data_IF_580341610278
#
_entry.id   IF_580341610278
#
_cell.length_a   1.000
_cell.length_b   1.000
_cell.length_c   1.000
_cell.angle_alpha   90.00
_cell.angle_beta   90.00
_cell.angle_gamma   90.00
#
_symmetry.space_group_name_H-M   'P 1'
#
loop_
_entity.id
_entity.type
_entity.pdbx_description
1 polymer ?
#
# COMPACT_ATOMS: atom_id res chain seq x y z
N UNK A 1 -26.61 -23.03 6.15
CA UNK A 1 -25.38 -22.87 5.81
C UNK A 1 -25.68 -24.81 5.44
N UNK A 2 -25.15 -25.12 4.24
CA UNK A 2 -25.03 -27.03 4.45
C UNK A 2 -23.94 -27.03 4.97
N UNK A 3 -23.96 -28.37 5.33
CA UNK A 3 -22.51 -28.85 6.28
C UNK A 3 -21.58 -28.88 4.92
N UNK A 4 -21.80 -28.78 3.87
CA UNK A 4 -20.42 -28.39 2.55
C UNK A 4 -19.89 -27.46 2.53
N UNK A 5 -20.63 -26.25 2.85
CA UNK A 5 -20.08 -25.07 2.60
C UNK A 5 -19.22 -24.90 3.56
N UNK A 6 -18.60 -25.59 4.92
CA UNK A 6 -17.88 -25.88 5.66
C UNK A 6 -16.57 -27.02 4.90
N UNK A 7 -16.43 -27.66 4.35
CA UNK A 7 -15.95 -28.18 3.72
C UNK A 7 -14.93 -27.95 2.87
N UNK A 8 -15.85 -26.65 1.90
CA UNK A 8 -14.54 -26.01 0.71
C UNK A 8 -14.16 -24.86 1.08
N UNK A 9 -13.72 -24.39 2.43
CA UNK A 9 -13.20 -23.66 3.03
C UNK A 9 -11.63 -23.72 2.56
N UNK A 10 -11.15 -22.76 1.89
CA UNK A 10 -9.32 -22.41 1.75
C UNK A 10 -8.33 -22.47 3.31
N UNK A 11 -8.48 -23.87 3.83
CA UNK A 11 -8.23 -23.95 5.10
C UNK A 11 -6.64 -23.62 5.08
N UNK A 12 -6.19 -24.11 4.10
CA UNK A 12 -4.40 -22.82 3.96
C UNK A 12 -4.27 -21.69 3.85
N UNK A 13 -5.50 -20.84 3.25
CA UNK A 13 -5.13 -19.35 3.25
C UNK A 13 -5.76 -18.86 4.86
N UNK A 14 -6.68 -19.64 5.20
CA UNK A 14 -7.17 -19.13 6.53
C UNK A 14 -6.30 -19.34 7.65
N UNK A 15 -5.18 -20.38 7.61
CA UNK A 15 -4.39 -21.15 8.80
C UNK A 15 -3.41 -20.05 8.60
N UNK A 16 -2.60 -19.96 7.30
CA UNK A 16 -1.41 -18.95 7.38
C UNK A 16 -1.85 -17.60 7.52
N UNK A 17 -3.16 -17.50 7.62
CA UNK A 17 -3.26 -15.67 8.07
C UNK A 17 -3.88 -15.83 9.48
N UNK A 18 -4.21 -16.99 10.26
CA UNK A 18 -4.10 -17.36 11.50
C UNK A 18 -3.27 -17.40 12.13
N UNK A 19 -2.03 -17.74 11.31
CA UNK A 19 -0.34 -17.65 12.10
C UNK A 19 0.15 -16.72 12.24
N UNK A 20 -0.19 -15.89 10.97
CA UNK A 20 0.61 -14.55 11.25
C UNK A 20 0.06 -13.49 11.85
N UNK A 21 -1.24 -13.57 12.21
CA UNK A 21 -1.95 -12.95 13.48
C UNK A 21 -1.61 -13.30 15.03
N UNK A 22 -1.46 -14.72 15.48
CA UNK A 22 -0.60 -15.62 16.52
C UNK A 22 0.87 -15.02 16.50
N UNK A 23 1.64 -15.17 15.59
CA UNK A 23 3.21 -14.74 15.57
C UNK A 23 3.30 -12.80 15.88
N UNK A 24 2.34 -12.01 15.27
CA UNK A 24 2.34 -10.50 15.38
C UNK A 24 1.26 -10.38 16.96
N UNK A 25 1.15 -11.02 17.52
CA UNK A 25 0.33 -11.23 18.96
C UNK A 25 1.63 -11.47 20.10
N UNK A 26 2.01 -12.14 19.49
CA UNK A 26 3.33 -12.41 20.62
C UNK A 26 4.53 -11.53 20.26
N UNK A 27 4.31 -11.02 19.27
CA UNK A 27 5.88 -10.01 18.96
C UNK A 27 5.26 -8.43 19.35
N UNK A 28 4.13 -8.02 19.20
CA UNK A 28 3.58 -6.69 19.74
C UNK A 28 3.98 -7.07 21.51
N UNK A 29 3.46 -8.43 21.79
CA UNK A 29 3.83 -8.33 23.46
C UNK A 29 4.99 -8.29 23.66
N UNK A 30 6.01 -8.73 22.98
CA UNK A 30 7.48 -8.32 22.97
C UNK A 30 7.93 -7.19 23.21
N UNK A 31 7.56 -6.52 21.80
CA UNK A 31 8.05 -5.06 21.85
C UNK A 31 7.69 -4.32 23.16
N UNK A 32 5.90 -4.64 23.66
CA UNK A 32 5.66 -4.30 25.16
C UNK A 32 6.71 -3.88 26.52
N UNK A 33 7.85 -5.04 26.12
CA UNK A 33 8.25 -5.63 27.74
C UNK A 33 9.64 -4.55 27.46
N UNK A 34 10.18 -4.34 28.17
CA UNK A 34 11.65 -3.35 28.51
C UNK A 34 12.76 -4.19 29.01
N UNK A 35 13.96 -3.97 28.87
CA UNK A 35 14.68 -5.08 29.19
C UNK A 35 15.05 -5.13 30.75
N UNK A 36 14.13 -4.19 31.77
CA UNK A 36 13.69 -4.26 33.08
C UNK A 36 12.50 -5.73 33.52
N UNK A 37 12.03 -6.30 32.34
CA UNK A 37 10.94 -7.13 32.13
C UNK A 37 9.24 -6.70 32.55
N UNK A 38 9.81 -5.23 32.66
CA UNK A 38 8.18 -4.46 32.78
C UNK A 38 7.51 -3.88 31.75
N UNK A 39 6.33 -4.61 31.40
CA UNK A 39 5.18 -4.47 30.39
C UNK A 39 4.34 -2.74 30.40
N UNK A 40 5.37 -2.38 29.52
CA UNK A 40 5.06 -0.67 29.27
C UNK A 40 3.31 -0.36 28.27
N UNK A 41 3.50 -1.51 27.56
CA UNK A 41 2.31 -1.40 26.52
C UNK A 41 1.16 -2.39 26.30
N UNK A 42 0.13 -2.00 27.11
CA UNK A 42 -1.21 -3.13 26.71
C UNK A 42 -1.78 -3.24 25.18
N UNK A 43 -0.69 -2.94 24.17
CA UNK A 43 -1.24 -3.07 22.48
C UNK A 43 -1.59 -4.40 21.92
N UNK A 44 -0.84 -5.41 22.59
CA UNK A 44 -1.21 -6.85 22.12
C UNK A 44 -2.30 -7.54 22.92
N UNK A 45 -3.14 -6.81 24.05
CA UNK A 45 -4.50 -7.25 24.39
C UNK A 45 -5.71 -6.16 23.25
N UNK A 46 -5.24 -5.34 23.18
CA UNK A 46 -6.08 -4.22 21.61
C UNK A 46 -5.98 -4.81 20.16
N UNK A 47 -4.93 -5.70 20.17
CA UNK A 47 -4.72 -6.68 19.25
C UNK A 47 -5.30 -8.18 19.17
N UNK A 48 -5.69 -8.57 20.32
CA UNK A 48 -6.24 -9.67 20.38
C UNK A 48 -7.80 -9.29 20.50
N UNK A 49 -8.30 -8.39 20.79
CA UNK A 49 -9.68 -7.90 20.55
C UNK A 49 -10.04 -7.72 19.25
N UNK A 50 -9.21 -7.17 18.13
CA UNK A 50 -9.23 -6.65 16.86
C UNK A 50 -8.82 -7.72 16.11
N UNK A 51 -7.95 -8.53 16.33
CA UNK A 51 -8.05 -9.93 15.79
C UNK A 51 -9.23 -10.93 15.84
N UNK A 52 -9.96 -10.96 16.80
CA UNK A 52 -10.92 -11.81 16.97
C UNK A 52 -12.25 -11.18 16.50
N UNK A 53 -12.19 -9.36 16.71
CA UNK A 53 -13.47 -9.24 15.53
C UNK A 53 -13.42 -9.19 14.36
N UNK A 54 -11.52 -8.88 13.33
CA UNK A 54 -11.60 -9.28 12.75
C UNK A 54 -11.85 -10.68 11.63
N UNK A 55 -11.67 -12.00 12.69
CA UNK A 55 -11.93 -13.34 12.78
C UNK A 55 -13.57 -13.47 12.43
N UNK A 56 -13.72 -12.97 13.26
CA UNK A 56 -15.67 -13.06 13.32
C UNK A 56 -16.14 -12.38 11.70
N UNK A 57 -15.27 -11.31 11.48
CA UNK A 57 -16.32 -10.91 10.44
C UNK A 57 -15.91 -11.67 9.21
N UNK A 58 -14.24 -12.21 9.32
CA UNK A 58 -14.33 -12.94 7.87
C UNK A 58 -15.02 -14.49 7.78
N UNK A 59 -15.39 -15.09 9.00
CA UNK A 59 -16.13 -16.08 9.34
C UNK A 59 -17.32 -15.41 8.67
N UNK A 60 -18.14 -14.52 9.00
CA UNK A 60 -19.42 -14.16 8.67
C UNK A 60 -19.53 -13.37 7.23
N UNK A 61 -18.89 -12.96 6.80
CA UNK A 61 -18.20 -12.72 5.49
C UNK A 61 -18.10 -13.73 4.36
N UNK A 62 -17.87 -14.88 4.79
CA UNK A 62 -17.03 -16.18 4.37
C UNK A 62 -18.89 -17.07 3.73
N UNK A 63 -19.95 -16.70 4.67
CA UNK A 63 -21.00 -17.32 4.57
C UNK A 63 -22.02 -16.28 3.63
N UNK A 64 -21.72 -14.98 4.11
CA UNK A 64 -22.50 -14.30 2.63
C UNK A 64 -21.98 -14.42 1.23
N UNK A 65 -23.10 -14.16 0.59
CA UNK A 65 -22.89 -14.45 -0.43
C UNK A 65 -22.04 -13.01 -1.23
N UNK A 66 -21.08 -13.25 -2.55
CA UNK A 66 -19.79 -11.96 -2.08
C UNK A 66 -20.70 -11.65 -3.25
N UNK A 67 -21.97 -12.25 -4.24
CA UNK A 67 -22.14 -11.38 -5.46
C UNK A 67 -23.58 -10.36 -4.96
N UNK A 68 -23.72 -10.39 -3.91
CA UNK A 68 -24.35 -9.16 -2.80
C UNK A 68 -23.81 -8.16 -2.86
N UNK A 69 -22.23 -7.92 -3.00
CA UNK A 69 -21.28 -6.74 -3.02
C UNK A 69 -21.14 -6.19 -4.23
N UNK A 70 -21.16 -7.16 -5.48
CA UNK A 70 -21.48 -6.37 -6.53
C UNK A 70 -22.80 -5.50 -6.64
N UNK A 71 -23.95 -5.86 -6.37
CA UNK A 71 -24.93 -5.12 -6.20
C UNK A 71 -24.96 -3.27 -5.54
N UNK A 72 -23.93 -4.00 -4.58
CA UNK A 72 -24.30 -2.45 -3.56
C UNK A 72 -22.76 -1.60 -3.64
N UNK A 73 -21.89 -2.51 -4.67
CA UNK A 73 -20.59 -1.43 -4.62
C UNK A 73 -20.75 -0.31 -4.91
N UNK A 74 -21.71 0.68 -5.33
CA UNK A 74 -21.46 2.07 -5.46
C UNK A 74 -22.27 2.53 -4.35
N UNK A 75 -22.44 2.14 -3.33
CA UNK A 75 -22.81 2.43 -2.41
C UNK A 75 -22.06 2.11 -1.36
N UNK A 76 -21.27 1.41 -1.20
CA UNK A 76 -20.10 1.00 -0.05
C UNK A 76 -18.80 1.98 -0.44
N UNK A 77 -18.84 2.16 -1.84
CA UNK A 77 -17.88 3.37 -2.51
C UNK A 77 -18.11 4.87 -2.07
N UNK A 78 -19.57 5.05 -1.71
CA UNK A 78 -20.10 6.24 -1.20
C UNK A 78 -19.99 6.60 0.03
N UNK A 79 -20.30 5.65 0.86
CA UNK A 79 -20.57 5.28 2.12
C UNK A 79 -18.99 6.07 2.56
N UNK A 80 -18.36 4.78 2.17
CA UNK A 80 -16.37 5.11 2.17
C UNK A 80 -15.87 6.16 2.09
N UNK A 81 -16.75 7.13 1.22
CA UNK A 81 -15.95 8.79 1.27
C UNK A 81 -16.59 9.41 2.51
N UNK A 82 -17.80 9.21 2.75
CA UNK A 82 -18.04 10.17 3.70
C UNK A 82 -16.76 10.22 5.02
N UNK A 83 -16.69 9.26 5.56
CA UNK A 83 -15.57 9.18 6.84
C UNK A 83 -14.42 9.68 6.30
N UNK A 84 -14.00 9.70 4.85
CA UNK A 84 -12.40 10.02 4.35
C UNK A 84 -13.00 11.59 4.24
N UNK A 85 -13.96 12.13 3.84
CA UNK A 85 -14.41 13.59 4.01
C UNK A 85 -14.60 14.50 5.28
N UNK A 86 -15.00 13.52 6.06
CA UNK A 86 -15.11 13.87 7.88
C UNK A 86 -13.67 14.34 8.00
N UNK A 87 -12.92 13.14 7.96
CA UNK A 87 -11.98 13.68 8.43
C UNK A 87 -11.00 14.76 7.94
N UNK A 88 -11.12 14.86 6.21
CA UNK A 88 -10.61 15.58 5.71
C UNK A 88 -11.00 17.15 5.90
N UNK A 89 -12.49 17.47 6.40
CA UNK A 89 -13.16 18.76 6.41
C UNK A 89 -12.50 19.20 8.57
N UNK A 90 -12.49 18.12 8.96
CA UNK A 90 -12.91 18.49 10.68
C UNK A 90 -11.91 17.49 11.03
N UNK A 91 -10.98 16.55 10.55
CA UNK A 91 -9.77 15.75 11.09
C UNK A 91 -8.96 17.20 12.03
N UNK A 92 -8.66 18.37 11.75
CA UNK A 92 -7.76 19.11 12.26
C UNK A 92 -8.38 19.83 13.73
N UNK A 93 -9.38 19.87 13.50
CA UNK A 93 -10.61 20.45 14.80
C UNK A 93 -10.44 19.07 16.23
N UNK A 94 -10.46 17.50 15.28
CA UNK A 94 -10.16 16.96 16.58
C UNK A 94 -8.95 15.90 17.06
N UNK A 95 -7.97 17.28 16.55
CA UNK A 95 -6.72 16.59 16.56
C UNK A 95 -5.89 15.50 16.16
N UNK A 96 -6.78 14.94 14.92
CA UNK A 96 -6.37 13.76 14.23
C UNK A 96 -6.77 14.22 12.88
N UNK A 97 -5.99 14.30 11.65
CA UNK A 97 -6.37 13.60 10.39
C UNK A 97 -6.76 12.70 9.79
N UNK A 98 -6.44 11.62 10.39
CA UNK A 98 -6.22 10.34 9.71
C UNK A 98 -7.34 9.79 10.83
N UNK A 99 -6.96 9.55 12.02
CA UNK A 99 -8.49 8.60 12.59
C UNK A 99 -9.72 9.33 13.02
N UNK A 100 -10.47 8.22 13.16
CA UNK A 100 -11.63 8.67 13.97
C UNK A 100 -11.63 7.83 15.17
N UNK A 101 -11.90 8.64 16.20
CA UNK A 101 -11.67 8.35 17.52
C UNK A 101 -13.23 7.63 18.23
N UNK A 102 -13.35 6.64 18.45
CA UNK A 102 -14.96 6.07 19.30
C UNK A 102 -14.58 5.72 20.43
N UNK A 103 -14.43 6.25 21.52
CA UNK A 103 -14.38 5.92 22.97
C UNK A 103 -12.72 6.11 22.54
N UNK A 104 -12.17 4.81 23.07
CA UNK A 104 -10.48 4.31 23.11
C UNK A 104 -10.29 3.49 21.86
N UNK A 105 -10.86 3.10 20.87
CA UNK A 105 -10.52 3.13 19.71
C UNK A 105 -10.81 4.06 18.27
N UNK A 106 -9.19 3.50 17.63
CA UNK A 106 -9.09 4.56 16.60
C UNK A 106 -9.30 3.49 15.54
N UNK A 107 -10.25 4.40 14.76
CA UNK A 107 -10.64 3.72 13.35
C UNK A 107 -9.84 4.67 12.08
N UNK A 108 -8.91 3.64 11.22
CA UNK A 108 -8.64 4.49 10.34
C UNK A 108 -9.74 4.32 8.89
N UNK A 109 -10.18 5.93 8.65
CA UNK A 109 -11.42 5.31 7.13
C UNK A 109 -10.79 4.78 5.76
N UNK A 110 -9.60 5.70 5.72
CA UNK A 110 -8.36 5.19 4.49
C UNK A 110 -8.71 2.90 4.25
N UNK A 111 -8.20 2.64 5.62
CA UNK A 111 -8.27 0.85 5.77
C UNK A 111 -9.78 0.45 5.17
N UNK A 112 -10.85 1.35 5.39
CA UNK A 112 -12.19 0.84 4.81
C UNK A 112 -12.49 1.25 3.26
N UNK A 113 -11.88 2.12 3.25
CA UNK A 113 -11.89 2.94 1.80
C UNK A 113 -10.93 1.85 0.82
N UNK A 114 -9.89 1.33 0.97
CA UNK A 114 -9.35 0.18 -0.13
C UNK A 114 -10.25 -0.85 -0.40
N UNK A 115 -10.88 -1.58 0.74
CA UNK A 115 -11.59 -2.74 0.13
C UNK A 115 -13.01 -2.12 -0.69
N UNK A 116 -13.65 -0.96 -0.47
CA UNK A 116 -14.32 -0.06 -1.13
C UNK A 116 -14.26 -0.11 -2.26
N UNK A 117 -12.99 0.75 -2.61
CA UNK A 117 -12.69 0.58 -3.99
C UNK A 117 -12.36 -0.37 -4.74
N UNK A 118 -11.82 -2.05 -4.23
CA UNK A 118 -11.54 -2.85 -4.64
C UNK A 118 -13.06 -3.46 -5.31
N UNK A 119 -13.91 -2.98 -4.09
CA UNK A 119 -15.22 -4.19 -4.86
C UNK A 119 -15.36 -2.71 -5.80
N UNK A 120 -15.53 -1.94 -6.08
CA UNK A 120 -15.97 -0.81 -7.21
C UNK A 120 -15.40 -1.12 -8.15
N UNK A 121 -13.77 -1.04 -8.41
CA UNK A 121 -13.51 -1.06 -9.52
C UNK A 121 -13.54 -3.01 -10.11
N UNK A 122 -13.63 -3.43 -9.20
CA UNK A 122 -14.19 -5.04 -9.59
C UNK A 122 -15.31 -4.77 -10.48
N UNK A 123 -16.58 -4.54 -9.68
CA UNK A 123 -18.31 -3.94 -10.67
C UNK A 123 -17.74 -3.39 -11.99
N UNK A 124 -17.00 -2.80 -11.87
CA UNK A 124 -16.67 -1.53 -13.22
C UNK A 124 -16.02 -2.34 -14.09
N UNK A 125 -14.70 -2.86 -13.73
CA UNK A 125 -14.03 -4.19 -14.78
C UNK A 125 -15.39 -5.33 -15.07
N UNK A 126 -15.76 -5.88 -14.41
CA UNK A 126 -16.92 -6.41 -14.51
C UNK A 126 -17.69 -6.21 -15.87
N UNK A 127 -18.42 -5.47 -15.51
CA UNK A 127 -19.48 -4.65 -16.24
C UNK A 127 -18.67 -4.12 -17.94
N UNK A 128 -17.44 -4.00 -17.58
CA UNK A 128 -16.86 -3.33 -19.63
C UNK A 128 -16.16 -4.30 -19.84
N UNK A 129 -16.02 -5.79 -19.22
CA UNK A 129 -15.05 -6.49 -19.93
C UNK A 129 -14.72 -6.49 -21.35
N UNK A 130 -16.02 -5.98 -22.26
CA UNK A 130 -16.12 -6.33 -24.00
C UNK A 130 -14.93 -5.00 -24.58
N UNK A 131 -14.77 -4.36 -23.66
CA UNK A 131 -13.92 -2.71 -23.95
C UNK A 131 -12.75 -2.87 -23.54
N UNK A 132 -11.39 -3.49 -23.47
CA UNK A 132 -10.40 -3.69 -22.92
C UNK A 132 -9.35 -2.92 -23.64
N UNK A 133 -9.73 -2.26 -24.97
CA UNK A 133 -8.84 -1.64 -25.82
C UNK A 133 -9.24 0.25 -25.34
N UNK A 134 -10.58 -0.02 -24.44
CA UNK A 134 -10.54 1.94 -24.69
C UNK A 134 -10.20 2.24 -23.50
N UNK A 135 -9.48 3.72 -23.88
CA UNK A 135 -8.77 4.51 -23.22
C UNK A 135 -10.12 5.25 -22.27
N UNK A 136 -10.82 5.31 -22.26
CA UNK A 136 -11.73 5.74 -21.49
C UNK A 136 -12.50 4.82 -20.35
N UNK A 137 -12.56 3.33 -20.95
CA UNK A 137 -12.84 2.36 -19.73
C UNK A 137 -11.32 2.83 -18.56
N UNK A 138 -9.95 2.97 -18.72
CA UNK A 138 -9.03 3.13 -18.39
C UNK A 138 -9.14 4.44 -17.32
N UNK A 139 -9.51 5.31 -18.24
CA UNK A 139 -9.39 6.42 -17.13
C UNK A 139 -10.66 6.58 -16.07
N UNK A 140 -11.87 6.01 -16.54
CA UNK A 140 -12.70 5.51 -15.09
C UNK A 140 -12.19 4.86 -14.28
N UNK A 141 -11.45 3.92 -15.00
CA UNK A 141 -10.78 3.05 -13.89
C UNK A 141 -9.25 4.19 -12.66
N UNK A 142 -8.55 5.00 -13.56
CA UNK A 142 -8.24 6.16 -12.61
C UNK A 142 -9.09 6.75 -11.94
N UNK A 143 -10.14 7.15 -12.30
CA UNK A 143 -11.09 8.42 -11.29
C UNK A 143 -11.61 7.63 -10.14
N UNK A 144 -12.25 6.29 -10.43
CA UNK A 144 -12.20 5.48 -9.19
C UNK A 144 -11.74 5.36 -7.99
N UNK A 145 -10.27 5.14 -8.53
CA UNK A 145 -9.17 5.02 -7.36
C UNK A 145 -8.15 5.96 -6.60
N UNK A 146 -8.26 7.18 -7.99
CA UNK A 146 -7.26 8.26 -7.60
C UNK A 146 -8.79 9.46 -6.95
N UNK A 147 -9.67 9.34 -6.76
CA UNK A 147 -10.32 10.23 -5.96
C UNK A 147 -10.09 10.30 -4.69
N UNK A 148 -10.20 9.05 -3.76
CA UNK A 148 -9.84 8.67 -2.61
C UNK A 148 -8.81 8.50 -2.04
N UNK A 149 -7.45 8.40 -3.02
CA UNK A 149 -6.44 8.46 -3.09
C UNK A 149 -5.85 10.12 -2.78
N UNK A 150 -6.50 10.57 -3.58
CA UNK A 150 -6.68 12.63 -3.72
C UNK A 150 -6.51 12.77 -1.73
N UNK A 151 -8.26 12.60 -1.53
CA UNK A 151 -8.17 12.69 -0.36
C UNK A 151 -7.35 12.45 0.86
N UNK A 152 -7.14 10.97 0.91
CA UNK A 152 -5.94 10.42 1.11
C UNK A 152 -4.24 11.01 1.40
N UNK A 153 -3.76 11.52 0.26
CA UNK A 153 -2.57 12.57 0.19
C UNK A 153 -3.12 13.59 0.79
N UNK A 154 -4.06 14.71 0.97
CA UNK A 154 -4.31 15.96 1.60
C UNK A 154 -4.29 15.47 3.02
N UNK A 155 -4.31 14.19 3.74
CA UNK A 155 -4.38 14.37 5.49
C UNK A 155 -2.73 13.61 5.61
N UNK A 156 -1.78 14.11 4.51
CA UNK A 156 -0.79 13.59 4.24
C UNK A 156 -0.13 11.88 4.83
N UNK A 157 -0.96 11.10 4.48
CA UNK A 157 -0.50 9.79 4.73
C UNK A 157 -0.25 9.28 3.46
N UNK A 158 1.06 9.38 2.67
CA UNK A 158 1.81 8.93 1.17
C UNK A 158 1.30 7.66 1.44
N UNK A 159 1.98 6.79 2.21
CA UNK A 159 1.72 5.29 2.42
C UNK A 159 0.55 4.78 2.32
N UNK A 160 -0.34 4.54 3.22
CA UNK A 160 -1.51 4.35 2.42
C UNK A 160 -2.21 4.74 0.90
N UNK A 161 -1.86 6.05 0.57
CA UNK A 161 -1.98 6.08 -0.83
C UNK A 161 -1.17 5.45 -1.85
N UNK A 162 -0.24 4.93 -1.58
CA UNK A 162 0.62 4.35 -1.97
C UNK A 162 0.00 2.90 -2.89
N UNK A 163 -0.47 2.20 -1.71
CA UNK A 163 -1.66 1.16 -1.62
C UNK A 163 -2.48 1.35 -2.84
N UNK A 164 -3.09 1.79 -2.74
CA UNK A 164 -4.33 2.22 -4.00
C UNK A 164 -3.39 2.75 -5.53
N UNK A 165 -2.63 3.16 -5.17
CA UNK A 165 -2.16 2.83 -6.46
C UNK A 165 -1.81 0.90 -7.26
N UNK A 166 -1.36 0.39 -5.79
CA UNK A 166 -1.26 -0.99 -6.03
C UNK A 166 -2.14 -1.70 -6.59
N UNK A 167 -3.16 -1.69 -5.99
CA UNK A 167 -4.87 -1.97 -6.08
C UNK A 167 -5.15 -1.75 -7.64
N UNK A 168 -4.89 -0.32 -8.17
CA UNK A 168 -5.22 0.22 -9.52
C UNK A 168 -4.91 -0.87 -10.62
N UNK A 169 -3.47 -1.13 -10.14
CA UNK A 169 -2.33 -2.06 -11.27
C UNK A 169 -2.57 -3.16 -11.71
N UNK A 170 -2.53 -4.09 -10.21
CA UNK A 170 -2.62 -5.09 -10.13
C UNK A 170 -4.36 -5.76 -10.75
N UNK A 171 -5.44 -5.29 -10.55
CA UNK A 171 -7.01 -5.08 -11.43
C UNK A 171 -6.69 -4.87 -12.82
N UNK A 172 -6.19 -3.39 -13.00
CA UNK A 172 -6.59 -3.40 -14.66
C UNK A 172 -5.36 -4.37 -15.31
N UNK A 173 -4.45 -4.52 -14.70
CA UNK A 173 -2.96 -5.55 -15.17
C UNK A 173 -4.30 -7.15 -15.35
N UNK A 174 -4.77 -8.05 -14.45
CA UNK A 174 -6.00 -8.92 -14.48
C UNK A 174 -6.67 -8.95 -15.49
N UNK A 175 -7.77 -7.51 -15.95
CA UNK A 175 -8.53 -7.08 -16.61
C UNK A 175 -8.35 -6.95 -18.19
N UNK A 176 -6.94 -7.40 -18.05
CA UNK A 176 -5.90 -7.37 -20.15
C UNK A 176 -6.45 -5.99 -20.58
N UNK A 177 -6.47 -4.91 -19.61
CA UNK A 177 -6.34 -3.53 -20.08
C UNK A 177 -5.16 -3.64 -20.74
N UNK A 178 -4.80 -2.33 -21.90
CA UNK A 178 -3.37 -2.47 -22.49
C UNK A 178 -2.06 -2.02 -22.01
N UNK A 179 -1.56 -3.03 -21.89
CA UNK A 179 -0.20 -3.13 -21.05
C UNK A 179 0.83 -1.46 -21.34
N UNK A 180 0.52 -0.85 -22.31
CA UNK A 180 0.65 0.49 -22.99
C UNK A 180 -0.03 1.86 -21.45
N UNK A 181 -0.94 1.72 -21.12
CA UNK A 181 -1.33 2.14 -20.01
C UNK A 181 -1.05 2.76 -18.90
N UNK A 182 -0.67 0.60 -18.01
CA UNK A 182 -0.27 0.56 -16.81
C UNK A 182 1.57 1.14 -16.86
N UNK A 183 2.20 0.69 -17.97
CA UNK A 183 3.76 1.57 -18.01
C UNK A 183 3.41 2.89 -18.48
N UNK A 184 2.62 3.54 -18.73
CA UNK A 184 2.64 4.85 -19.14
C UNK A 184 2.13 5.75 -17.60
N UNK A 185 1.17 4.90 -16.52
CA UNK A 185 1.10 5.47 -15.28
C UNK A 185 2.60 4.82 -14.33
N UNK A 186 3.38 3.62 -14.35
CA UNK A 186 4.65 2.93 -13.59
C UNK A 186 5.18 4.25 -14.15
N UNK A 187 5.51 4.42 -15.60
CA UNK A 187 7.02 5.86 -16.06
C UNK A 187 6.46 7.25 -15.26
N UNK A 188 5.13 7.38 -15.18
CA UNK A 188 5.16 8.83 -14.57
C UNK A 188 5.17 8.85 -13.17
N UNK A 189 5.44 7.44 -12.45
CA UNK A 189 5.20 7.39 -11.18
C UNK A 189 6.77 7.15 -10.73
N UNK A 190 7.77 6.34 -11.69
CA UNK A 190 9.05 6.20 -11.04
C UNK A 190 9.75 7.28 -11.92
N UNK A 191 9.25 8.24 -13.32
CA UNK A 191 9.99 9.61 -13.48
C UNK A 191 9.60 11.13 -12.33
N UNK A 192 8.51 10.56 -11.53
CA UNK A 192 8.19 11.81 -11.11
C UNK A 192 9.18 11.55 -9.43
N UNK A 193 9.15 10.52 -9.28
CA UNK A 193 9.69 10.41 -8.14
C UNK A 193 11.41 10.94 -8.21
N UNK A 194 12.02 9.79 -9.47
CA UNK A 194 13.31 10.33 -9.66
C UNK A 194 13.94 12.45 -9.79
N UNK A 195 12.70 13.01 -10.36
CA UNK A 195 12.72 14.29 -10.77
C UNK A 195 12.22 15.02 -9.57
N UNK A 196 11.73 14.37 -8.19
CA UNK A 196 11.47 14.78 -6.83
C UNK A 196 12.70 14.77 -6.01
N UNK A 197 13.36 13.38 -6.17
CA UNK A 197 14.21 12.99 -5.27
C UNK A 197 15.97 13.55 -5.77
N UNK A 198 16.05 13.58 -7.30
CA UNK A 198 17.14 14.47 -7.85
C UNK A 198 17.84 15.46 -7.12
N UNK A 199 17.10 16.90 -7.33
CA UNK A 199 17.50 17.99 -6.49
C UNK A 199 17.43 18.05 -4.73
N UNK A 200 17.20 16.99 -4.39
CA UNK A 200 16.76 16.82 -2.78
C UNK A 200 18.52 16.06 -2.43
N UNK A 201 18.82 14.95 -3.52
CA UNK A 201 20.04 13.65 -3.34
C UNK A 201 21.37 15.00 -3.65
N UNK A 202 20.95 16.17 -4.79
CA UNK A 202 22.26 16.81 -4.72
C UNK A 202 22.30 17.82 -3.33
N UNK A 203 21.26 18.46 -3.00
CA UNK A 203 21.20 19.15 -1.96
C UNK A 203 22.38 19.05 -0.60
N UNK A 204 21.17 17.64 -0.05
CA UNK A 204 21.72 16.89 1.24
C UNK A 204 23.04 16.06 1.06
N UNK A 205 22.96 15.25 -0.08
CA UNK A 205 24.06 14.37 -0.25
C UNK A 205 25.44 14.69 -1.19
N UNK A 206 25.29 15.25 -2.00
CA UNK A 206 26.19 15.02 -2.60
C UNK A 206 26.71 16.58 -2.34
N UNK A 207 26.51 17.56 -2.34
CA UNK A 207 27.22 18.79 -1.66
C UNK A 207 27.38 19.93 -3.11
N UNK A 208 27.59 19.13 -4.28
CA UNK A 208 27.97 20.17 -5.34
C UNK A 208 27.47 20.52 -5.87
N UNK A 209 27.02 22.05 -6.87
CA UNK A 209 26.27 22.36 -7.85
C UNK A 209 26.85 22.20 -8.61
N UNK A 210 25.55 20.81 -9.09
CA UNK A 210 25.06 20.67 -10.61
C UNK A 210 23.79 21.43 -11.51
N UNK A 211 24.36 22.55 -12.34
CA UNK A 211 23.77 23.69 -12.75
C UNK A 211 22.23 23.01 -13.56
N UNK A 212 22.46 21.35 -14.14
CA UNK A 212 21.34 21.11 -15.13
C UNK A 212 20.52 20.27 -13.86
N UNK A 213 20.74 20.32 -12.54
CA UNK A 213 19.64 19.26 -11.24
C UNK A 213 19.44 20.74 -10.73
N UNK A 214 20.56 21.61 -10.09
CA UNK A 214 19.45 22.73 -9.32
C UNK A 214 18.20 23.38 -10.29
N UNK A 215 18.34 23.22 -11.81
CA UNK A 215 17.66 23.74 -12.53
C UNK A 215 15.82 22.99 -12.07
N UNK A 216 15.92 21.68 -11.84
CA UNK A 216 15.03 21.17 -11.53
C UNK A 216 14.53 21.41 -9.94
N UNK A 217 15.05 21.99 -9.60
CA UNK A 217 14.87 22.80 -7.96
C UNK A 217 13.68 24.10 -8.35
N UNK A 218 14.10 24.65 -9.36
CA UNK A 218 13.72 26.07 -10.04
C UNK A 218 12.35 26.34 -10.88
N UNK A 219 10.90 26.39 -9.73
CA UNK A 219 9.56 26.56 -10.06
C UNK A 219 9.62 27.11 -11.86
N UNK A 220 10.69 28.08 -11.98
CA UNK A 220 10.61 28.91 -13.51
C UNK A 220 10.42 27.95 -14.37
N UNK A 221 12.34 27.29 -14.36
CA UNK A 221 12.60 26.62 -15.79
C UNK A 221 11.78 25.09 -15.48
N UNK A 222 10.81 24.74 -14.51
CA UNK A 222 10.11 23.33 -14.20
C UNK A 222 9.18 23.96 -15.36
N UNK A 223 8.33 25.18 -15.05
CA UNK A 223 7.57 25.45 -15.85
C UNK A 223 7.68 25.56 -17.70
N UNK A 224 9.12 26.16 -17.83
CA UNK A 224 9.45 26.41 -19.36
C UNK A 224 10.23 24.98 -20.24
N UNK A 225 10.55 23.97 -19.00
CA UNK A 225 10.35 22.99 -19.58
C UNK A 225 9.51 22.32 -19.98
N UNK A 226 8.11 22.07 -19.07
CA UNK A 226 6.80 21.82 -19.28
C UNK A 226 6.35 22.52 -20.50
N UNK A 227 6.47 23.71 -20.44
CA UNK A 227 5.96 24.25 -22.06
C UNK A 227 6.75 23.75 -23.22
N UNK A 228 7.87 24.11 -22.93
CA UNK A 228 8.71 23.06 -24.41
C UNK A 228 8.20 21.69 -24.48
N UNK A 229 7.83 20.92 -23.91
CA UNK A 229 7.66 19.47 -24.07
C UNK A 229 6.20 19.57 -24.25
N UNK A 230 5.19 20.68 -23.93
CA UNK A 230 3.87 20.36 -24.51
C UNK A 230 3.96 21.03 -25.97
N UNK A 231 4.63 21.95 -26.51
CA UNK A 231 4.88 22.14 -28.21
C UNK A 231 5.70 21.44 -28.44
N UNK A 232 6.49 20.47 -28.33
CA UNK A 232 6.55 19.51 -28.94
C UNK A 232 5.49 18.55 -28.67
N UNK A 233 4.86 18.09 -27.71
CA UNK A 233 3.35 17.30 -28.06
C UNK A 233 2.83 17.73 -28.95
N UNK A 234 2.24 19.44 -29.21
CA UNK A 234 1.51 19.41 -29.78
C UNK A 234 2.01 19.39 -31.37
N UNK A 235 3.13 19.60 -31.77
CA UNK A 235 3.65 19.26 -32.71
C UNK A 235 3.70 18.10 -33.71
N UNK A 236 3.84 17.17 -32.53
CA UNK A 236 3.77 15.30 -32.94
C UNK A 236 2.70 15.03 -32.88
N UNK A 237 1.64 15.73 -32.44
CA UNK A 237 0.22 15.57 -32.10
C UNK A 237 -0.73 15.33 -33.82
N UNK A 238 0.07 16.79 -33.99
CA UNK A 238 0.06 17.55 -35.53
C UNK A 238 0.66 16.57 -36.43
N UNK A 239 1.59 16.28 -36.73
CA UNK A 239 2.35 15.24 -37.05
C UNK A 239 2.02 13.67 -37.27
N UNK A 240 1.34 13.58 -36.15
CA UNK A 240 0.14 11.88 -36.21
C UNK A 240 -0.81 11.82 -36.89
N UNK A 241 -1.90 12.91 -36.55
CA UNK A 241 -3.14 13.22 -37.41
C UNK A 241 -2.89 13.24 -38.77
N UNK A 242 -1.87 13.98 -38.90
CA UNK A 242 -1.57 14.21 -40.45
C UNK A 242 -0.80 12.87 -41.33
N UNK A 243 0.13 12.47 -40.71
CA UNK A 243 0.54 11.22 -41.24
C UNK A 243 0.83 10.22 -40.71
N UNK A 244 -0.23 10.17 -39.76
CA UNK A 244 -0.66 8.70 -38.80
C UNK A 244 0.88 7.61 -39.06
N UNK A 245 1.64 8.33 -38.49
CA UNK A 245 3.03 7.10 -38.32
C UNK A 245 3.09 6.49 -37.16
N UNK A 246 3.65 5.42 -36.70
CA UNK A 246 4.10 5.09 -35.63
C UNK A 246 5.37 6.37 -34.69
N UNK A 247 5.88 7.13 -34.74
CA UNK A 247 7.12 7.38 -34.76
C UNK A 247 6.51 8.84 -33.49
N UNK A 248 5.24 9.45 -34.30
CA UNK A 248 4.72 10.43 -33.52
C UNK A 248 3.89 10.50 -32.63
N UNK A 249 3.12 9.02 -32.69
CA UNK A 249 2.61 8.20 -31.55
C UNK A 249 3.44 8.36 -30.37
N UNK A 250 4.86 7.70 -30.63
CA UNK A 250 5.40 7.14 -29.48
C UNK A 250 6.31 9.10 -28.82
N UNK A 251 6.32 9.94 -29.64
CA UNK A 251 6.86 11.17 -29.30
C UNK A 251 6.20 11.72 -28.55
N UNK A 252 4.46 12.18 -28.83
CA UNK A 252 3.31 12.01 -27.69
C UNK A 252 3.44 11.48 -26.22
N UNK A 253 3.71 9.98 -26.90
CA UNK A 253 3.32 9.07 -25.24
C UNK A 253 4.75 9.62 -24.62
N UNK A 254 6.03 9.30 -25.23
CA UNK A 254 6.96 9.90 -24.16
C UNK A 254 6.73 11.23 -23.39
N UNK A 255 6.97 11.94 -24.13
CA UNK A 255 6.28 13.82 -23.87
C UNK A 255 5.42 14.00 -22.89
N UNK A 256 4.10 13.35 -22.93
CA UNK A 256 3.31 12.88 -21.80
C UNK A 256 3.59 12.93 -20.74
N UNK A 257 4.75 11.71 -20.70
CA UNK A 257 5.20 11.04 -19.31
C UNK A 257 5.84 12.44 -18.81
N UNK A 258 7.03 12.69 -19.65
CA UNK A 258 7.98 13.82 -18.86
C UNK A 258 6.73 14.90 -18.27
N UNK A 259 5.90 15.91 -19.16
CA UNK A 259 5.26 16.79 -18.66
C UNK A 259 4.29 16.31 -17.22
N UNK A 260 3.95 15.02 -16.99
CA UNK A 260 3.48 14.55 -16.22
C UNK A 260 4.09 14.38 -15.05
N UNK A 261 5.24 13.66 -15.41
CA UNK A 261 5.74 13.67 -13.72
C UNK A 261 6.49 14.90 -13.38
N UNK A 262 7.09 15.60 -14.72
CA UNK A 262 7.53 17.07 -13.89
C UNK A 262 6.48 17.80 -13.49
N UNK A 263 5.05 18.03 -13.75
CA UNK A 263 4.44 18.66 -13.06
C UNK A 263 4.19 17.79 -11.96
N UNK A 264 3.82 16.33 -11.44
CA UNK A 264 3.71 15.82 -10.16
C UNK A 264 4.79 16.09 -9.48
N UNK A 265 5.88 16.08 -9.64
CA UNK A 265 7.50 16.35 -9.03
C UNK A 265 7.11 18.20 -8.52
N UNK A 266 6.73 18.76 -8.69
CA UNK A 266 6.79 19.99 -8.63
C UNK A 266 5.11 19.88 -7.53
N UNK A 267 4.48 19.30 -7.69
CA UNK A 267 2.63 19.28 -6.97
C UNK A 267 3.11 18.76 -5.50
N UNK A 268 3.99 17.74 -5.75
CA UNK A 268 4.96 16.61 -4.67
C UNK A 268 5.39 17.49 -3.45
N UNK A 269 6.23 18.30 -4.02
CA UNK A 269 7.14 19.19 -3.26
C UNK A 269 6.12 20.56 -2.70
N UNK A 270 5.10 21.04 -3.50
CA UNK A 270 3.83 22.07 -2.60
C UNK A 270 3.03 21.31 -1.34
N UNK A 271 2.77 19.93 -1.95
CA UNK A 271 2.14 18.98 -0.77
C UNK A 271 2.82 18.57 0.26
N UNK A 272 3.95 18.30 -0.13
CA UNK A 272 4.71 17.16 1.18
C UNK A 272 5.38 18.00 2.24
N UNK A 273 5.62 17.65 3.69
CA UNK A 273 5.63 18.31 4.66
C UNK A 273 7.15 17.86 4.75
N UNK A 274 8.04 19.16 5.37
CA UNK A 274 9.58 18.57 5.19
C UNK A 274 9.81 17.16 5.96
N UNK A 275 9.28 16.73 7.05
CA UNK A 275 9.45 15.03 7.58
C UNK A 275 9.45 14.02 6.43
N UNK A 276 8.16 14.32 5.59
CA UNK A 276 8.01 13.18 4.56
C UNK A 276 9.33 13.29 3.35
N UNK A 277 9.54 14.67 3.13
CA UNK A 277 11.30 14.79 2.44
C UNK A 277 12.32 13.96 2.92
N UNK A 278 12.50 14.33 4.20
CA UNK A 278 13.21 13.85 4.79
C UNK A 278 13.32 12.00 4.96
N UNK A 279 12.31 11.49 5.02
CA UNK A 279 12.36 10.27 4.80
C UNK A 279 12.24 9.68 3.35
N UNK A 280 12.55 10.52 2.28
CA UNK A 280 12.84 9.71 0.97
C UNK A 280 14.85 10.28 1.10
N UNK A 281 15.20 11.50 1.75
CA UNK A 281 16.55 11.25 1.69
C UNK A 281 17.25 10.83 2.64
N UNK A 282 16.93 10.26 3.80
CA UNK A 282 17.17 9.15 4.23
C UNK A 282 17.13 7.96 3.98
N UNK A 283 16.20 7.87 3.29
CA UNK A 283 16.53 6.41 2.24
C UNK A 283 17.74 6.33 1.29
N UNK A 284 17.92 7.11 1.20
CA UNK A 284 19.51 7.40 -0.12
C UNK A 284 20.60 7.42 0.97
N UNK A 285 20.42 7.79 1.89
CA UNK A 285 22.00 7.66 2.96
C UNK A 285 21.33 8.27 4.36
N UNK A 286 21.05 6.86 5.00
CA UNK A 286 20.82 7.21 6.50
C UNK A 286 21.44 8.11 7.37
N UNK A 287 22.89 8.83 6.76
CA UNK A 287 23.67 9.18 7.69
C UNK A 287 23.31 10.72 7.51
N UNK A 288 22.81 10.99 6.48
CA UNK A 288 22.64 12.57 6.75
C UNK A 288 21.73 13.24 7.68
N UNK A 289 20.97 12.27 8.28
CA UNK A 289 19.92 12.86 9.66
C UNK A 289 20.30 11.73 10.66
N UNK A 290 21.41 10.98 10.95
CA UNK A 290 21.65 9.83 11.96
C UNK A 290 21.37 9.86 13.48
N UNK A 291 20.56 11.17 14.24
CA UNK A 291 19.79 11.05 15.22
C UNK A 291 18.51 11.70 14.76
N UNK A 292 17.91 11.97 13.32
CA UNK A 292 16.44 12.18 13.71
C UNK A 292 15.63 11.30 12.94
N UNK A 293 15.92 11.52 11.14
CA UNK A 293 14.83 10.77 10.47
C UNK A 293 15.33 9.54 10.10
N UNK A 294 16.71 9.56 9.94
CA UNK A 294 17.76 7.98 9.94
C UNK A 294 17.97 7.01 11.05
N UNK A 295 17.46 7.94 12.34
CA UNK A 295 17.47 6.45 13.49
C UNK A 295 16.91 5.66 13.11
N UNK A 296 15.58 5.60 12.25
CA UNK A 296 14.37 4.28 12.15
C UNK A 296 15.32 3.45 11.91
N UNK A 297 15.74 3.97 10.14
CA UNK A 297 16.51 3.05 9.71
C UNK A 297 17.72 2.07 10.03
N UNK A 298 18.63 3.09 10.62
CA UNK A 298 19.86 2.37 11.06
C UNK A 298 19.14 1.21 12.40
N UNK A 299 18.91 1.62 13.37
CA UNK A 299 18.09 0.77 14.42
C UNK A 299 17.42 -0.39 13.82
N UNK A 300 16.80 -0.37 12.21
CA UNK A 300 15.79 -1.31 12.22
C UNK A 300 16.94 -2.46 11.49
N UNK A 301 18.16 -1.69 10.52
CA UNK A 301 18.77 -2.78 9.95
C UNK A 301 19.70 -3.46 11.32
N UNK A 302 20.17 -2.70 12.21
CA UNK A 302 21.33 -3.14 12.84
C UNK A 302 20.07 -4.23 14.14
N UNK A 303 18.89 -4.20 14.13
CA UNK A 303 18.14 -5.33 14.78
C UNK A 303 17.97 -6.37 13.90
N UNK A 304 17.62 -6.54 12.75
CA UNK A 304 17.74 -7.62 11.75
C UNK A 304 19.05 -8.11 11.35
N UNK A 305 19.86 -7.41 11.72
CA UNK A 305 21.29 -8.10 11.23
C UNK A 305 22.07 -8.46 12.83
N UNK A 306 21.63 -7.69 13.92
CA UNK A 306 22.13 -8.77 14.71
C UNK A 306 21.31 -9.78 15.10
N UNK A 307 19.64 -10.59 14.48
CA UNK A 307 19.19 -11.72 14.50
C UNK A 307 19.64 -12.95 14.29
N UNK A 308 20.82 -12.60 13.11
CA UNK A 308 21.64 -13.56 12.76
C UNK A 308 20.78 -14.97 11.76
N UNK A 309 21.69 -16.07 12.23
CA UNK A 309 20.63 -17.16 11.58
C UNK A 309 19.36 -17.67 12.20
N UNK A 310 19.90 -17.82 13.93
CA UNK A 310 18.41 -18.35 14.62
C UNK A 310 17.95 -17.36 15.34
N UNK A 311 18.24 -16.24 15.32
CA UNK A 311 17.78 -15.01 16.23
C UNK A 311 18.45 -14.89 17.65
N UNK A 312 18.05 -13.76 18.62
CA UNK A 312 18.79 -13.93 19.57
C UNK A 312 17.93 -14.27 20.66
N UNK A 313 16.72 -14.92 20.56
CA UNK A 313 15.26 -15.76 21.35
C UNK A 313 14.86 -14.60 21.70
N UNK A 314 13.21 -15.16 21.74
CA UNK A 314 12.55 -14.40 22.47
C UNK A 314 11.97 -13.52 23.78
N UNK A 315 11.99 -12.16 23.56
CA UNK A 315 11.60 -11.60 24.57
C UNK A 315 13.72 -11.22 24.85
N UNK A 316 14.71 -11.59 23.92
CA UNK A 316 15.86 -11.18 24.51
C UNK A 316 16.08 -9.83 23.26
N UNK A 317 15.65 -9.26 22.06
CA UNK A 317 16.19 -8.48 21.20
C UNK A 317 16.19 -7.32 22.32
N UNK A 318 17.77 -6.59 22.10
CA UNK A 318 18.65 -5.40 22.40
C UNK A 318 17.90 -4.82 21.96
N UNK A 319 17.35 -4.52 20.85
CA UNK A 319 17.16 -3.00 19.92
C UNK A 319 15.98 -2.94 20.27
N UNK A 320 14.70 -3.57 20.20
CA UNK A 320 13.20 -4.01 20.99
C UNK A 320 13.32 -3.61 22.16
N UNK A 321 14.08 -4.38 23.33
CA UNK A 321 13.93 -4.02 24.83
C UNK A 321 14.48 -2.54 25.32
N UNK A 322 15.56 -2.02 24.27
CA UNK A 322 16.14 -1.20 25.43
C UNK A 322 15.22 0.26 24.28
N UNK A 323 14.43 0.18 23.37
CA UNK A 323 13.70 0.92 22.77
C UNK A 323 14.40 2.16 21.91
N UNK A 324 15.39 1.12 21.51
CA UNK A 324 16.01 2.36 20.47
C UNK A 324 15.09 2.64 18.71
N UNK A 325 14.72 1.18 18.85
CA UNK A 325 13.45 1.73 17.89
C UNK A 325 12.15 2.43 18.01
N UNK A 326 11.60 3.15 17.86
CA UNK A 326 10.62 4.49 17.50
C UNK A 326 9.45 3.62 16.68
N UNK A 327 8.00 3.23 17.44
CA UNK A 327 6.62 2.67 16.44
C UNK A 327 7.15 1.08 16.29
N UNK A 328 8.29 0.52 16.98
CA UNK A 328 8.58 -0.82 17.31
C UNK A 328 7.30 -1.44 16.47
N UNK A 329 6.00 -1.67 17.18
CA UNK A 329 4.78 -2.59 17.24
C UNK A 329 4.14 -2.13 15.86
N UNK A 330 3.91 -1.37 15.46
CA UNK A 330 3.06 -0.85 14.09
C UNK A 330 4.08 -0.99 12.75
N UNK A 331 5.29 0.31 12.76
CA UNK A 331 5.66 0.43 11.55
C UNK A 331 6.95 -1.12 11.26
N UNK A 332 7.77 -1.38 12.64
CA UNK A 332 9.15 -1.88 12.48
C UNK A 332 8.70 -3.08 13.12
N UNK A 333 7.86 -3.98 13.40
CA UNK A 333 7.32 -5.12 14.09
C UNK A 333 8.24 -6.61 13.22
N UNK A 334 8.82 -5.84 11.79
CA UNK A 334 9.98 -7.00 11.07
C UNK A 334 11.12 -7.35 11.46
N UNK A 335 11.19 -6.13 12.42
CA UNK A 335 12.69 -5.52 12.44
C UNK A 335 12.61 -6.47 14.09
N UNK A 336 11.89 -6.05 15.28
CA UNK A 336 11.72 -6.71 15.68
C UNK A 336 11.59 -8.12 15.83
N UNK A 337 10.75 -8.75 15.15
CA UNK A 337 10.87 -10.19 14.86
C UNK A 337 12.26 -10.86 14.58
N UNK A 338 12.46 -10.44 13.44
CA UNK A 338 13.97 -10.69 12.46
C UNK A 338 15.28 -10.64 14.11
N UNK A 339 15.23 -9.63 14.64
CA UNK A 339 15.88 -9.53 15.89
C UNK A 339 16.06 -10.90 17.07
N UNK A 340 14.94 -11.51 17.32
CA UNK A 340 14.69 -12.35 18.19
C UNK A 340 14.13 -13.62 17.35
N UNK A 341 14.18 -13.96 16.45
CA UNK A 341 13.74 -15.12 15.23
C UNK A 341 14.65 -15.42 14.23
N UNK A 342 15.95 -14.28 14.14
CA UNK A 342 16.66 -14.62 13.07
C UNK A 342 16.20 -14.95 11.72
N UNK A 343 17.20 -14.74 11.27
CA UNK A 343 16.61 -15.35 9.23
C UNK A 343 15.70 -16.34 9.03
N UNK A 344 15.71 -17.32 9.81
CA UNK A 344 14.67 -18.66 9.64
C UNK A 344 13.49 -18.33 10.04
N UNK A 345 13.41 -17.20 11.06
CA UNK A 345 11.70 -16.68 11.17
C UNK A 345 11.42 -15.91 10.39
N UNK A 346 12.05 -14.91 9.70
CA UNK A 346 12.02 -14.08 8.65
C UNK A 346 11.35 -14.85 7.42
N UNK A 347 12.11 -16.28 6.92
CA UNK A 347 11.81 -16.87 6.01
C UNK A 347 10.32 -17.27 6.05
N UNK A 348 10.28 -17.98 7.37
CA UNK A 348 8.68 -18.13 7.73
C UNK A 348 7.54 -17.33 7.25
N UNK A 349 7.63 -15.78 7.47
CA UNK A 349 7.11 -14.73 7.63
C UNK A 349 6.90 -14.70 5.65
N UNK A 350 7.97 -14.75 5.25
CA UNK A 350 8.09 -14.73 3.51
C UNK A 350 7.26 -15.54 2.76
N UNK A 351 6.77 -17.07 3.55
CA UNK A 351 6.55 -18.52 3.23
C UNK A 351 4.90 -18.13 2.99
N UNK A 352 4.40 -17.29 4.62
CA UNK A 352 3.32 -17.51 4.75
C UNK A 352 2.60 -16.48 3.47
N UNK A 353 3.20 -15.14 3.90
CA UNK A 353 2.67 -14.27 2.69
C UNK A 353 2.81 -14.62 1.36
N UNK A 354 3.99 -15.65 0.49
CA UNK A 354 3.64 -16.24 -0.45
C UNK A 354 2.67 -16.66 -0.42
N UNK A 355 2.08 -17.69 0.58
CA UNK A 355 1.42 -18.77 0.51
C UNK A 355 0.04 -18.26 0.07
N UNK A 356 -0.48 -16.87 1.02
CA UNK A 356 -1.66 -16.24 1.01
C UNK A 356 -2.28 -15.34 -0.43
N UNK A 357 -0.48 -15.08 -1.56
CA UNK A 357 -0.49 -14.77 -2.73
C UNK A 357 -0.88 -15.54 -3.64
N UNK A 358 -0.25 -16.65 -2.93
CA UNK A 358 -0.38 -18.09 -4.00
C UNK A 358 -2.07 -18.49 -3.98
N UNK A 359 -2.52 -18.50 -2.94
CA UNK A 359 -3.86 -18.84 -2.57
C UNK A 359 -5.04 -17.97 -2.95
N UNK A 360 -4.98 -16.48 -3.08
CA UNK A 360 -5.64 -15.94 -4.06
C UNK A 360 -5.65 -15.83 -5.72
N UNK A 361 -4.45 -15.98 -5.92
CA UNK A 361 -4.37 -16.37 -7.48
C UNK A 361 -4.36 -17.57 -7.71
N UNK A 362 -4.85 -18.69 -7.12
CA UNK A 362 -5.71 -20.23 -7.11
C UNK A 362 -6.40 -19.53 -7.26
N UNK A 363 -7.63 -18.88 -6.40
CA UNK A 363 -9.02 -18.46 -6.29
C UNK A 363 -9.12 -18.08 -7.39
N UNK A 364 -8.21 -17.26 -8.01
CA UNK A 364 -8.33 -16.55 -9.54
C UNK A 364 -8.72 -17.42 -10.23
N UNK A 365 -8.19 -18.07 -10.50
CA UNK A 365 -7.76 -18.98 -11.64
C UNK A 365 -9.15 -20.34 -11.91
N UNK A 366 -9.12 -20.38 -10.66
CA UNK A 366 -10.57 -21.41 -10.45
C UNK A 366 -12.20 -21.00 -10.48
N UNK A 367 -11.80 -19.69 -10.64
CA UNK A 367 -13.32 -18.97 -10.38
C UNK A 367 -13.73 -18.64 -11.73
N UNK A 368 -14.96 -18.58 -12.16
CA UNK A 368 -15.29 -17.83 -13.18
C UNK A 368 -15.98 -16.80 -13.57
N UNK A 369 -16.28 -16.03 -12.49
CA UNK A 369 -17.05 -14.73 -12.82
C UNK A 369 -15.96 -13.55 -12.18
N UNK A 370 -16.13 -13.05 -13.55
CA UNK A 370 -15.07 -12.01 -13.22
C UNK A 370 -14.55 -10.78 -12.61
N UNK A 371 -16.44 -10.87 -11.94
CA UNK A 371 -16.51 -9.79 -10.31
C UNK A 371 -15.45 -10.40 -9.23
N UNK A 372 -15.48 -11.56 -9.28
CA UNK A 372 -14.36 -12.41 -8.17
C UNK A 372 -13.10 -12.53 -8.35
N UNK A 373 -13.01 -12.12 -9.43
CA UNK A 373 -11.76 -12.67 -9.83
C UNK A 373 -10.70 -11.73 -9.87
N UNK A 374 -11.28 -10.14 -9.99
CA UNK A 374 -10.78 -8.77 -9.94
C UNK A 374 -10.81 -8.42 -8.60
N UNK A 375 -12.06 -8.89 -7.69
CA UNK A 375 -12.06 -8.73 -6.56
C UNK A 375 -10.60 -9.38 -5.57
N UNK A 376 -10.44 -10.52 -5.87
CA UNK A 376 -9.29 -11.23 -5.43
C UNK A 376 -7.62 -10.56 -6.50
N UNK A 377 -7.92 -10.47 -7.38
CA UNK A 377 -6.79 -9.32 -8.15
C UNK A 377 -6.31 -8.34 -6.72
N UNK A 378 -7.33 -7.18 -6.01
CA UNK A 378 -6.98 -6.36 -5.76
C UNK A 378 -6.70 -6.46 -4.66
N UNK A 379 -7.07 -7.48 -3.98
CA UNK A 379 -6.80 -8.26 -2.90
C UNK A 379 -5.51 -8.56 -2.50
N UNK A 380 -5.15 -9.45 -3.51
CA UNK A 380 -3.54 -9.65 -3.98
C UNK A 380 -2.45 -8.73 -3.77
N UNK A 381 -2.72 -7.79 -4.60
CA UNK A 381 -2.50 -6.73 -4.69
C UNK A 381 -1.89 -5.61 -3.60
N UNK A 382 -3.01 -5.47 -3.16
CA UNK A 382 -2.78 -4.77 -1.77
C UNK A 382 -2.35 -5.70 -0.50
N UNK A 383 -2.29 -6.76 -0.59
CA UNK A 383 -1.46 -7.82 0.41
C UNK A 383 0.30 -7.72 0.06
N UNK A 384 0.41 -8.14 -1.15
CA UNK A 384 1.82 -8.27 -1.82
C UNK A 384 2.33 -6.62 -1.22
N UNK A 385 1.60 -5.66 -1.87
CA UNK A 385 2.34 -4.24 -1.48
C UNK A 385 2.22 -3.56 -0.24
N UNK A 386 1.60 -4.18 0.60
CA UNK A 386 1.79 -4.25 2.14
C UNK A 386 3.08 -4.67 2.53
N UNK A 387 3.24 -6.30 2.26
CA UNK A 387 4.63 -6.71 2.84
C UNK A 387 5.87 -6.45 2.11
N UNK A 388 5.82 -5.98 0.85
CA UNK A 388 6.47 -5.84 0.27
C UNK A 388 7.48 -4.36 0.66
N UNK A 389 5.99 -3.50 0.66
CA UNK A 389 7.05 -2.00 1.61
C UNK A 389 7.09 -2.24 2.71
N UNK A 390 6.68 -2.92 3.75
CA UNK A 390 6.57 -3.02 4.80
C UNK A 390 8.04 -3.21 5.08
N UNK A 391 8.23 -4.73 4.98
CA UNK A 391 9.76 -5.36 4.82
C UNK A 391 10.69 -4.65 4.06
N UNK A 392 10.65 -4.51 3.04
CA UNK A 392 11.93 -3.42 2.09
C UNK A 392 11.93 -2.05 3.08
N UNK A 393 10.74 -1.40 3.77
CA UNK A 393 11.85 -0.06 4.11
C UNK A 393 12.32 -0.45 5.66
N UNK A 394 11.84 -1.67 6.28
CA UNK A 394 12.49 -1.99 7.53
C UNK A 394 14.19 -2.49 7.32
N UNK A 395 14.26 -3.24 5.95
CA UNK A 395 15.53 -3.69 5.20
C UNK A 395 16.32 -2.19 4.88
N UNK A 396 16.21 -1.13 5.10
CA UNK A 396 16.37 0.09 3.96
C UNK A 396 16.47 0.23 2.61
N UNK A 397 15.30 -0.88 2.15
CA UNK A 397 15.54 -0.99 0.58
C UNK A 397 14.44 -0.24 -0.08
N UNK A 398 13.26 0.50 0.53
CA UNK A 398 12.57 1.32 0.81
C UNK A 398 12.25 2.61 1.66
N UNK A 399 11.66 3.68 0.87
CA UNK A 399 11.62 4.30 1.73
C UNK A 399 10.85 4.30 3.28
N UNK A 400 10.69 5.05 4.09
CA UNK A 400 9.33 5.25 5.23
C UNK A 400 8.63 5.56 4.91
N UNK A 401 7.50 4.69 4.83
CA UNK A 401 5.97 4.89 4.11
C UNK A 401 5.22 5.17 5.09
N UNK A 402 5.56 4.28 6.44
CA UNK A 402 4.31 4.48 7.73
C UNK A 402 3.55 3.27 7.60
N UNK A 403 3.44 2.12 6.19
CA UNK A 403 2.60 1.10 6.08
C UNK A 403 2.79 -0.30 7.16
N UNK A 404 1.73 -0.35 7.58
CA UNK A 404 1.40 -1.12 8.32
C UNK A 404 2.00 -3.10 7.81
N UNK A 405 2.89 -4.06 8.36
CA UNK A 405 2.51 -5.17 8.08
C UNK A 405 1.35 -6.09 8.09
N UNK A 406 0.36 -5.85 7.28
CA UNK A 406 -0.25 -6.54 7.53
C UNK A 406 -0.55 -7.89 8.12
N UNK A 407 -1.84 -8.21 9.27
CA UNK A 407 -1.76 -9.26 10.10
C UNK A 407 -0.67 -9.01 11.19
N UNK A 408 0.11 -8.92 11.30
CA UNK A 408 1.62 -9.05 11.86
C UNK A 408 1.54 -7.34 13.00
N UNK A 409 1.69 -6.46 12.26
CA UNK A 409 1.81 -5.09 12.92
C UNK A 409 0.29 -4.89 13.93
N UNK A 410 0.74 -4.40 14.41
CA UNK A 410 -0.88 -3.13 15.37
C UNK A 410 -0.83 -2.16 14.58
N UNK A 411 -2.55 -2.55 14.43
CA UNK A 411 -3.30 -1.90 14.01
C UNK A 411 -4.88 -2.23 13.46
N UNK A 412 -5.62 -1.98 14.47
CA UNK A 412 -7.18 -2.78 14.26
C UNK A 412 -8.07 -2.16 13.31
N UNK A 413 -7.68 -1.45 13.04
CA UNK A 413 -8.41 -0.84 11.43
C UNK A 413 -7.83 -1.73 10.36
N UNK A 414 -6.42 -1.47 10.41
CA UNK A 414 -5.68 -2.03 9.37
C UNK A 414 -6.08 -3.49 9.53
N UNK A 415 -6.20 -4.70 10.22
CA UNK A 415 -6.21 -5.83 10.27
C UNK A 415 -7.83 -6.35 10.09
N UNK A 416 -8.27 -5.36 11.38
CA UNK A 416 -10.33 -5.78 10.38
C UNK A 416 -10.40 -5.33 9.19
N UNK A 417 -9.76 -4.36 8.13
CA UNK A 417 -9.95 -4.22 6.88
C UNK A 417 -9.81 -5.44 6.06
N UNK A 418 -8.16 -6.06 6.47
CA UNK A 418 -7.87 -7.04 5.33
C UNK A 418 -8.72 -8.40 5.94
N UNK A 419 -8.78 -8.74 7.16
CA UNK A 419 -9.97 -9.62 7.81
C UNK A 419 -11.06 -9.92 6.81
N UNK A 420 -12.07 -8.51 6.72
CA UNK A 420 -12.84 -8.38 5.63
C UNK A 420 -12.71 -8.86 4.61
N UNK A 421 -11.74 -8.23 3.50
CA UNK A 421 -10.96 -8.78 2.74
C UNK A 421 -10.80 -10.52 2.47
N UNK A 422 -10.22 -11.09 3.22
CA UNK A 422 -9.95 -12.63 3.44
C UNK A 422 -11.16 -12.93 3.64
N UNK A 423 -12.35 -12.67 3.96
CA UNK A 423 -13.79 -13.36 4.09
C UNK A 423 -14.42 -12.82 3.19
N UNK A 424 -14.34 -11.98 1.82
CA UNK A 424 -14.35 -11.74 0.84
C UNK A 424 -13.89 -13.28 -0.07
N UNK A 425 -12.40 -13.32 -0.06
CA UNK A 425 -11.59 -14.42 -0.41
C UNK A 425 -12.61 -15.77 -0.49
N UNK A 426 -12.82 -15.86 0.88
CA UNK A 426 -13.39 -17.49 1.52
C UNK A 426 -14.45 -17.64 0.79
N UNK A 427 -15.47 -16.37 0.71
CA UNK A 427 -17.05 -16.26 0.51
C UNK A 427 -16.55 -16.70 -1.58
N UNK A 428 -15.34 -16.51 -1.97
CA UNK A 428 -15.31 -16.29 -3.76
C UNK A 428 -15.28 -17.89 -3.73
N UNK A 429 -14.22 -18.24 -2.43
CA UNK A 429 -13.52 -19.81 -2.72
C UNK A 429 -14.73 -20.78 -2.79
N UNK A 430 -15.48 -20.47 -1.69
CA UNK A 430 -16.83 -21.32 -1.75
C UNK A 430 -17.65 -21.42 -2.54
N UNK A 431 -17.82 -20.39 -2.99
CA UNK A 431 -18.66 -20.42 -4.12
C UNK A 431 -17.87 -20.39 -5.68
N UNK A 432 -16.76 -21.07 -6.04
CA UNK A 432 -16.28 -20.76 -7.16
C UNK A 432 -16.89 -21.95 -8.16
N UNK A 433 -17.51 -22.60 -7.79
CA UNK A 433 -18.13 -23.72 -9.02
C UNK A 433 -19.45 -23.18 -8.98
N UNK A 434 -20.36 -22.07 -8.06
CA UNK A 434 -21.74 -22.49 -8.29
C UNK A 434 -22.21 -21.43 -9.08
N UNK A 435 -22.51 -21.98 -10.51
CA UNK A 435 -23.30 -20.94 -11.62
C UNK A 435 -24.14 -20.04 -10.76
#
# INVERSE_FOLDING_TARGET
MKLRDFIEIDYILFFSIITLLILGIFFIYSSGVTSTGNLVSNEYIRQIIWASIGIAAAIVLSIVNYRKFYDIALYLYLFSMVPLLYTFFFGRVVHSTRWLRIGSFGIQASEFAKIAVIIMLARYLADTERDNKSFFRFFICCMIVFIPMGIVLSQPDLGTALVFISILLSMTFVSGILMRYLLFIGSCIVFSGFFLVLPLWQTYIFRKNIPAIAALANSKIIILAALFLFIIAAIAMFGFLKFKKRYFYWLVYITAIMILSLGASYAARLVLKNYQIMRLIVFLDPNVDPRGAGWNIIQSITAIGSGGLTGMGFLQGTQSHYRYLPEQSTDFIFSIFSEETGFLGGLVVFALFFIICQRLLRIMKTTTDPFAVYVCAGLAGMFCFHFLVNVGMTMGIMPITGIPLLFMSYGGSAVLAAMIGVGLALSIHIRRYSR
#
